data_IF_345702832220
#
_entry.id   IF_345702832220
#
_cell.length_a   1.000
_cell.length_b   1.000
_cell.length_c   1.000
_cell.angle_alpha   90.00
_cell.angle_beta   90.00
_cell.angle_gamma   90.00
#
_symmetry.space_group_name_H-M   'P 1'
#
loop_
_entity.id
_entity.type
_entity.pdbx_description
1 polymer ?
#
# COMPACT_ATOMS: atom_id res chain seq x y z
N UNK A 1 -2.32 -14.15 19.44
CA UNK A 1 -1.21 -13.76 18.79
C UNK A 1 0.37 -13.42 18.76
N UNK A 2 0.54 -14.17 18.00
CA UNK A 2 2.73 -14.30 18.11
C UNK A 2 2.50 -12.91 17.76
N UNK A 3 3.51 -12.18 18.71
CA UNK A 3 3.95 -10.52 18.38
C UNK A 3 5.39 -10.71 17.69
N UNK A 4 6.49 -11.54 18.18
CA UNK A 4 7.19 -11.50 17.51
C UNK A 4 7.31 -12.11 15.40
N UNK A 5 6.32 -13.11 15.13
CA UNK A 5 6.03 -13.63 14.05
C UNK A 5 5.23 -12.14 13.44
N UNK A 6 4.37 -11.36 14.10
CA UNK A 6 3.99 -10.33 13.28
C UNK A 6 4.83 -8.66 13.30
N UNK A 7 5.97 -8.75 14.31
CA UNK A 7 6.57 -7.70 14.18
C UNK A 7 7.72 -8.09 12.81
N UNK A 8 8.01 -9.00 12.95
CA UNK A 8 9.01 -9.62 11.62
C UNK A 8 8.83 -9.42 10.27
N UNK A 9 7.29 -10.15 10.21
CA UNK A 9 6.33 -9.94 9.04
C UNK A 9 6.10 -8.93 8.73
N UNK A 10 5.76 -7.93 9.67
CA UNK A 10 5.33 -6.32 9.15
C UNK A 10 6.86 -5.56 9.07
N UNK A 11 7.62 -5.84 9.10
CA UNK A 11 9.05 -5.37 9.37
C UNK A 11 9.50 -5.66 7.65
N UNK A 12 9.38 -6.95 7.39
CA UNK A 12 9.45 -7.58 6.20
C UNK A 12 8.72 -7.07 4.54
N UNK A 13 7.36 -6.92 4.85
CA UNK A 13 6.09 -6.45 4.17
C UNK A 13 6.18 -5.21 4.13
N UNK A 14 7.05 -4.45 5.06
CA UNK A 14 7.36 -2.84 4.84
C UNK A 14 8.16 -2.35 3.99
N UNK A 15 9.33 -3.28 3.91
CA UNK A 15 10.21 -3.12 3.36
C UNK A 15 10.34 -3.69 1.85
N UNK A 16 9.57 -4.23 1.70
CA UNK A 16 8.71 -4.87 0.82
C UNK A 16 7.77 -3.65 -0.28
N UNK A 17 7.32 -3.34 0.10
CA UNK A 17 6.52 -2.02 -0.34
C UNK A 17 7.03 -0.93 -0.50
N UNK A 18 7.93 -0.73 0.15
CA UNK A 18 8.97 0.83 -0.25
C UNK A 18 9.85 0.04 -1.36
N UNK A 19 10.27 -0.56 -1.42
CA UNK A 19 11.02 -1.37 -2.50
C UNK A 19 10.26 -1.13 -4.12
N UNK A 20 9.02 -1.91 -3.73
CA UNK A 20 8.45 -2.21 -5.11
C UNK A 20 7.49 -0.92 -5.31
N UNK A 21 7.31 -0.04 -4.65
CA UNK A 21 6.73 1.34 -4.42
C UNK A 21 7.10 2.64 -5.09
N UNK A 22 8.44 2.41 -4.71
CA UNK A 22 9.97 3.42 -5.39
C UNK A 22 9.76 3.93 -6.71
N UNK A 23 9.15 2.62 -7.64
CA UNK A 23 9.32 2.88 -9.27
C UNK A 23 8.28 3.57 -9.18
N UNK A 24 6.51 3.38 -9.20
CA UNK A 24 5.71 4.53 -8.79
C UNK A 24 5.70 5.77 -7.96
N UNK A 25 6.02 5.78 -6.90
CA UNK A 25 6.69 6.87 -6.20
C UNK A 25 7.36 8.31 -7.25
N UNK A 26 7.96 7.12 -7.89
CA UNK A 26 8.42 8.54 -8.89
C UNK A 26 8.12 8.87 -10.52
N UNK A 27 7.26 7.34 -11.11
CA UNK A 27 7.37 7.72 -12.35
C UNK A 27 5.15 8.28 -12.12
N UNK A 28 4.94 8.12 -11.26
CA UNK A 28 3.49 7.92 -11.36
C UNK A 28 3.08 9.24 -10.18
N UNK A 29 3.25 8.76 -9.07
CA UNK A 29 2.64 9.75 -8.08
C UNK A 29 3.76 11.42 -7.88
N UNK A 30 4.87 11.40 -8.23
CA UNK A 30 5.52 12.37 -7.99
C UNK A 30 4.76 13.94 -9.50
N UNK A 31 4.76 12.86 -10.30
CA UNK A 31 4.57 13.69 -11.71
C UNK A 31 2.68 14.45 -11.23
N UNK A 32 1.94 13.60 -10.53
CA UNK A 32 0.58 13.75 -10.11
C UNK A 32 0.48 14.70 -9.33
N UNK A 33 1.74 14.28 -7.87
CA UNK A 33 1.23 15.20 -7.11
C UNK A 33 1.59 17.09 -7.55
N UNK A 34 2.95 17.28 -8.41
CA UNK A 34 3.17 18.46 -8.79
C UNK A 34 1.98 19.08 -9.61
N UNK A 35 1.73 18.35 -10.75
CA UNK A 35 0.25 19.40 -11.01
C UNK A 35 -0.69 19.42 -10.07
N UNK A 36 -1.22 18.38 -9.40
CA UNK A 36 -2.03 19.20 -8.19
C UNK A 36 -1.55 20.64 -7.25
N UNK A 37 0.04 20.21 -7.01
CA UNK A 37 0.40 21.45 -6.10
C UNK A 37 0.45 22.94 -6.43
N UNK A 38 0.45 22.99 -8.34
CA UNK A 38 0.33 24.05 -8.81
C UNK A 38 -0.94 24.03 -9.09
N UNK A 39 -1.72 23.41 -9.35
CA UNK A 39 -3.37 23.81 -9.01
C UNK A 39 -4.33 24.47 -7.93
N UNK A 40 -3.65 23.52 -7.26
CA UNK A 40 -4.65 23.81 -5.72
C UNK A 40 -3.57 24.19 -4.89
N UNK A 41 -2.29 25.16 -4.72
CA UNK A 41 -1.31 24.96 -3.96
C UNK A 41 -1.70 25.24 -2.77
N UNK A 42 -2.91 25.63 -2.04
CA UNK A 42 -3.70 25.89 -1.00
C UNK A 42 -3.81 24.58 0.18
N UNK A 43 -4.29 23.93 -0.77
CA UNK A 43 -4.98 22.69 -0.24
C UNK A 43 -3.96 21.13 -0.35
N UNK A 44 -2.92 21.23 -1.63
CA UNK A 44 -1.74 20.19 -2.06
C UNK A 44 -0.27 20.84 -1.51
N UNK A 45 0.53 19.95 -0.80
CA UNK A 45 1.92 20.36 -0.28
C UNK A 45 2.21 20.29 -1.85
N UNK A 46 3.56 21.12 -2.06
CA UNK A 46 4.40 21.62 -3.02
C UNK A 46 5.57 19.86 -3.02
N UNK A 47 5.80 19.40 -1.68
CA UNK A 47 6.55 18.31 -1.63
C UNK A 47 5.35 17.37 -0.35
N UNK A 48 5.00 16.03 -0.53
CA UNK A 48 4.87 15.07 0.22
C UNK A 48 5.63 15.28 1.71
N UNK A 49 4.68 14.92 2.49
CA UNK A 49 4.76 15.47 3.90
C UNK A 49 5.30 14.01 3.94
N UNK A 50 6.58 13.41 3.85
CA UNK A 50 7.34 12.30 3.98
C UNK A 50 6.45 11.73 5.44
N UNK A 51 6.74 12.25 6.66
CA UNK A 51 6.82 11.62 8.16
C UNK A 51 5.41 11.33 8.40
N UNK A 52 4.31 12.26 7.70
CA UNK A 52 2.54 11.50 7.71
C UNK A 52 3.04 10.30 6.79
N UNK A 53 3.44 10.43 5.68
CA UNK A 53 3.19 9.24 4.82
C UNK A 53 3.94 7.88 5.35
N UNK A 54 4.98 8.06 6.12
CA UNK A 54 5.33 6.79 6.80
C UNK A 54 4.83 6.21 8.10
N UNK A 55 4.18 7.53 8.65
CA UNK A 55 3.27 6.58 10.02
C UNK A 55 2.12 5.96 9.04
N UNK A 56 1.54 6.69 7.92
CA UNK A 56 0.81 5.58 7.90
C UNK A 56 1.08 4.50 6.93
N UNK A 57 1.76 4.47 6.06
CA UNK A 57 2.30 3.16 5.61
C UNK A 57 3.06 1.97 6.70
N UNK A 58 3.52 2.64 7.91
CA UNK A 58 4.02 1.71 9.30
C UNK A 58 2.17 0.82 9.70
N UNK A 59 1.61 1.76 9.88
CA UNK A 59 0.13 1.51 10.60
C UNK A 59 -0.34 0.56 9.48
N UNK A 60 -0.16 0.89 8.19
CA UNK A 60 -1.21 -0.08 7.39
C UNK A 60 -0.67 -1.25 7.28
N UNK A 61 0.80 -1.44 7.04
CA UNK A 61 1.62 -2.56 6.85
C UNK A 61 1.26 -3.69 8.10
N UNK A 62 0.99 -3.07 9.73
CA UNK A 62 1.09 -3.86 10.49
C UNK A 62 -0.88 -4.30 10.31
N UNK A 63 -1.34 -3.65 10.05
CA UNK A 63 -3.00 -4.21 10.06
C UNK A 63 -3.02 -4.81 8.76
N UNK A 64 -2.03 -4.93 7.55
CA UNK A 64 -1.98 -5.81 6.62
C UNK A 64 -2.04 -7.23 6.92
N UNK A 65 -0.69 -7.31 7.85
CA UNK A 65 -0.13 -8.41 8.81
C UNK A 65 -1.11 -9.18 9.20
N UNK A 66 -1.80 -8.57 10.08
CA UNK A 66 -2.39 -8.88 10.94
C UNK A 66 -4.21 -9.67 10.17
N UNK A 67 -4.25 -8.71 9.73
CA UNK A 67 -5.69 -9.45 8.10
C UNK A 67 -5.11 -10.84 7.68
N UNK A 68 -3.88 -10.79 7.24
CA UNK A 68 -3.08 -11.94 6.27
C UNK A 68 -3.06 -13.20 7.24
N UNK A 69 -2.50 -12.83 8.91
CA UNK A 69 -2.40 -13.76 9.45
C UNK A 69 -3.81 -14.27 10.47
N UNK A 70 -4.68 -13.29 10.33
CA UNK A 70 -6.20 -14.03 10.48
C UNK A 70 -6.87 -14.25 9.71
N UNK A 71 -6.74 -14.67 8.49
CA UNK A 71 -7.10 -15.11 7.23
C UNK A 71 -6.17 -16.35 7.52
N UNK A 72 -5.30 -17.03 8.22
CA UNK A 72 -4.67 -18.04 7.56
C UNK A 72 -3.77 -18.55 6.37
N UNK A 73 -3.07 -17.05 5.92
CA UNK A 73 -2.59 -17.41 4.76
C UNK A 73 -1.47 -18.25 4.88
N UNK A 74 -0.92 -19.14 4.44
CA UNK A 74 -0.33 -20.36 4.50
C UNK A 74 0.33 -20.60 3.58
N UNK A 75 0.28 -20.35 2.22
CA UNK A 75 1.76 -19.71 1.33
C UNK A 75 2.20 -18.80 0.64
N UNK A 76 3.06 -18.63 0.16
CA UNK A 76 3.56 -17.53 -0.67
C UNK A 76 2.33 -17.15 -2.08
N UNK A 77 2.17 -17.90 -2.73
CA UNK A 77 0.79 -17.99 -4.21
C UNK A 77 -0.35 -17.16 -3.33
N UNK A 78 -0.59 -17.71 -2.28
CA UNK A 78 -1.76 -17.58 -1.55
C UNK A 78 -1.55 -16.07 -0.94
N UNK A 79 -0.50 -16.06 -0.40
CA UNK A 79 -0.26 -14.38 0.42
C UNK A 79 0.00 -13.46 -1.08
N UNK A 80 0.37 -13.61 -2.53
CA UNK A 80 0.37 -12.78 -3.23
C UNK A 80 -0.98 -12.35 -3.44
N UNK A 81 -2.00 -13.62 -3.73
CA UNK A 81 -3.57 -13.22 -3.89
C UNK A 81 -4.18 -12.55 -3.18
N UNK A 82 -4.11 -13.01 -2.02
CA UNK A 82 -4.62 -12.24 -0.91
C UNK A 82 -4.42 -10.80 -1.09
N UNK A 83 -2.99 -10.46 -1.17
CA UNK A 83 -1.97 -9.00 -0.49
C UNK A 83 -3.08 -8.18 -1.57
N UNK A 84 -2.73 -8.94 -2.85
CA UNK A 84 -3.43 -8.22 -4.48
C UNK A 84 -4.86 -7.71 -4.07
N UNK A 85 -5.37 -8.86 -4.03
CA UNK A 85 -6.81 -8.24 -4.36
C UNK A 85 -7.30 -7.53 -3.11
N UNK A 86 -6.53 -7.43 -1.49
CA UNK A 86 -7.06 -6.79 -0.40
C UNK A 86 -6.59 -5.35 -0.87
N UNK A 87 -5.04 -5.15 -1.52
CA UNK A 87 -4.86 -4.09 -1.80
C UNK A 87 -5.65 -3.53 -2.93
N UNK A 88 -6.33 -3.63 -3.60
CA UNK A 88 -7.02 -3.48 -4.98
C UNK A 88 -8.21 -2.55 -4.45
N UNK A 89 -9.02 -3.64 -3.45
CA UNK A 89 -10.04 -3.25 -2.96
C UNK A 89 -9.99 -1.67 -1.87
N UNK A 90 -8.84 -2.29 -0.99
CA UNK A 90 -8.70 -0.79 -0.31
C UNK A 90 -8.54 0.61 -0.99
N UNK A 91 -7.65 0.35 -2.15
CA UNK A 91 -7.02 1.65 -2.68
C UNK A 91 -8.35 2.10 -3.46
N UNK A 92 -9.17 1.18 -3.98
CA UNK A 92 -10.10 1.54 -4.92
C UNK A 92 -11.32 2.05 -4.17
N UNK A 93 -11.28 1.79 -2.60
CA UNK A 93 -12.06 2.35 -2.04
C UNK A 93 -11.72 3.61 -1.26
N UNK A 94 -10.11 3.67 -0.98
CA UNK A 94 -9.40 5.31 -0.92
C UNK A 94 -10.08 6.30 -1.54
N UNK A 95 -9.07 6.25 -3.37
CA UNK A 95 -9.57 6.38 -4.10
C UNK A 95 -11.05 7.60 -4.44
N UNK A 96 -11.95 6.33 -4.53
CA UNK A 96 -13.21 7.09 -4.97
C UNK A 96 -13.98 7.65 -3.72
N UNK A 97 -13.82 7.75 -2.75
CA UNK A 97 -13.71 8.13 -1.22
C UNK A 97 -13.06 9.74 -1.57
N UNK A 98 -11.88 9.75 -2.11
CA UNK A 98 -11.14 11.23 -2.46
C UNK A 98 -11.84 11.85 -3.61
N UNK A 99 -12.29 11.02 -4.49
CA UNK A 99 -12.89 11.25 -5.69
C UNK A 99 -14.54 12.13 -5.72
N UNK A 100 -14.61 11.52 -4.22
CA UNK A 100 -16.13 11.91 -4.11
C UNK A 100 -16.03 13.53 -2.92
N UNK A 101 -15.14 13.82 -2.55
CA UNK A 101 -14.73 14.78 -1.95
C UNK A 101 -13.88 16.21 -2.42
N UNK A 102 -12.91 15.47 -3.51
CA UNK A 102 -12.37 16.73 -4.21
C UNK A 102 -12.43 15.68 -5.69
N UNK A 103 -11.78 17.14 -6.39
CA UNK A 103 -11.39 17.10 -7.83
C UNK A 103 -10.01 16.81 -8.33
N UNK A 104 -9.07 16.09 -7.08
CA UNK A 104 -8.01 16.17 -7.58
C UNK A 104 -7.12 14.78 -8.22
N UNK A 105 -8.25 13.65 -8.16
CA UNK A 105 -8.06 12.32 -8.81
C UNK A 105 -9.10 12.36 -10.36
N UNK A 106 -8.44 12.12 -10.72
CA UNK A 106 -9.65 11.68 -12.12
C UNK A 106 -9.65 9.91 -11.88
N UNK A 107 -10.80 9.46 -12.58
CA UNK A 107 -11.00 7.55 -12.90
C UNK A 107 -9.99 7.39 -13.72
N UNK A 108 -9.17 7.46 -14.14
CA UNK A 108 -7.73 7.25 -14.95
C UNK A 108 -6.54 6.83 -14.11
N UNK A 109 -6.12 7.90 -13.04
CA UNK A 109 -5.70 7.79 -12.11
C UNK A 109 -6.11 6.87 -10.85
N UNK A 110 -7.33 6.61 -10.53
CA UNK A 110 -7.89 5.27 -9.83
C UNK A 110 -7.62 4.34 -10.36
N UNK A 111 -7.63 3.85 -11.50
CA UNK A 111 -7.36 2.60 -12.55
C UNK A 111 -6.24 2.35 -12.37
N UNK A 112 -5.06 3.82 -12.72
CA UNK A 112 -3.52 2.78 -12.43
C UNK A 112 -2.88 2.80 -11.32
N UNK A 113 -3.79 3.60 -10.17
CA UNK A 113 -3.23 3.42 -8.81
C UNK A 113 -3.52 1.76 -8.53
N UNK A 114 -4.63 1.34 -8.58
CA UNK A 114 -5.27 0.20 -7.95
C UNK A 114 -4.33 -0.63 -8.88
N UNK A 115 -3.82 -0.85 -10.18
CA UNK A 115 -3.15 -1.57 -10.40
C UNK A 115 -1.47 -1.74 -10.17
N UNK A 116 -1.14 -0.07 -9.65
CA UNK A 116 -0.10 -0.21 -8.68
C UNK A 116 -0.19 -0.90 -7.46
N UNK A 117 -0.73 -0.57 -7.01
CA UNK A 117 -1.54 -1.45 -5.37
C UNK A 117 -1.09 -2.73 -5.51
N UNK A 118 -2.12 -3.44 -6.24
CA UNK A 118 -1.82 -4.93 -6.61
C UNK A 118 -0.43 -5.25 -6.83
N UNK A 119 0.00 -4.73 -7.58
CA UNK A 119 1.34 -5.43 -7.03
C UNK A 119 2.16 -5.08 -6.53
N UNK A 120 2.13 -4.01 -5.78
CA UNK A 120 2.86 -3.47 -4.15
C UNK A 120 2.54 -4.38 -3.02
N UNK A 121 1.00 -4.30 -2.68
CA UNK A 121 0.13 -5.20 -1.86
C UNK A 121 0.69 -6.97 -2.07
N UNK A 122 0.57 -7.31 -3.46
CA UNK A 122 0.53 -8.55 -3.68
C UNK A 122 2.25 -9.05 -3.68
N UNK A 123 3.04 -8.59 -4.01
CA UNK A 123 4.66 -8.77 -3.49
C UNK A 123 4.81 -8.79 -2.14
N UNK A 124 4.39 -7.50 -0.94
CA UNK A 124 4.10 -7.59 0.24
C UNK A 124 3.69 -8.59 0.71
N UNK A 125 2.52 -9.28 0.22
CA UNK A 125 2.06 -10.45 0.84
C UNK A 125 2.70 -11.36 0.62
N UNK A 126 3.06 -11.78 -0.53
CA UNK A 126 3.66 -12.93 -0.48
C UNK A 126 4.98 -13.40 0.27
N UNK A 127 5.70 -11.97 0.51
CA UNK A 127 6.80 -11.96 1.95
C UNK A 127 6.10 -11.90 2.82
N UNK A 128 5.47 -11.94 3.49
CA UNK A 128 4.98 -11.97 4.28
C UNK A 128 4.10 -13.05 4.93
N UNK A 129 3.70 -13.92 4.15
CA UNK A 129 3.33 -15.36 3.68
C UNK A 129 4.26 -16.13 3.80
N UNK A 130 5.39 -16.27 3.58
CA UNK A 130 6.81 -16.39 3.57
C UNK A 130 7.33 -16.33 5.15
N UNK A 131 7.32 -15.65 5.44
CA UNK A 131 7.52 -15.25 6.87
C UNK A 131 6.91 -15.73 7.80
N UNK A 132 5.04 -16.21 7.73
CA UNK A 132 4.64 -17.05 8.84
C UNK A 132 5.18 -18.40 8.91
N UNK A 133 5.66 -19.14 8.02
CA UNK A 133 6.36 -19.95 7.44
C UNK A 133 7.11 -20.63 8.17
N UNK A 134 7.85 -19.38 8.80
CA UNK A 134 9.29 -19.59 9.53
C UNK A 134 8.89 -20.02 11.21
N UNK A 135 7.45 -19.23 11.19
CA UNK A 135 6.92 -19.47 12.99
C UNK A 135 6.03 -20.22 13.19
N UNK A 136 6.25 -21.34 12.33
CA UNK A 136 4.70 -23.06 12.19
C UNK A 136 5.51 -23.66 13.04
#
# INVERSE_FOLDING_TARGET
MNIKKIGIASTLGFLTQFAVGAVPMVLFYGPHGADMAEKFPNAVNAEPNMVIGLIGAIVFTVLFVVVLDKMGTSSIQEGAITGAWFGAGLWFFFNTQIMAMLKVIDFNFVLVDVLISIVITGAAGAVVAFSFDRFK
#
